data_IF_045281942557
#
_entry.id   IF_045281942557
#
_cell.length_a   1.000
_cell.length_b   1.000
_cell.length_c   1.000
_cell.angle_alpha   90.00
_cell.angle_beta   90.00
_cell.angle_gamma   90.00
#
_symmetry.space_group_name_H-M   'P 1'
#
loop_
_entity.id
_entity.type
_entity.pdbx_description
1 polymer ?
#
# COMPACT_ATOMS: atom_id res chain seq x y z
N UNK A 1 6.33 -1.92 -23.14
CA UNK A 1 5.05 -1.73 -22.07
C UNK A 1 4.94 -3.19 -21.51
N UNK A 2 5.36 -4.01 -21.15
CA UNK A 2 5.31 -5.38 -20.58
C UNK A 2 6.43 -4.74 -19.30
N UNK A 3 7.10 -4.72 -19.17
CA UNK A 3 8.03 -4.30 -18.19
C UNK A 3 7.59 -3.44 -16.89
N UNK A 4 7.23 -2.38 -17.55
CA UNK A 4 6.60 -1.13 -16.83
C UNK A 4 5.33 -1.08 -16.01
N UNK A 5 4.58 -1.73 -16.82
CA UNK A 5 3.12 -2.27 -15.85
C UNK A 5 4.03 -3.31 -14.87
N UNK A 6 4.32 -4.35 -15.38
CA UNK A 6 4.68 -5.06 -14.82
C UNK A 6 5.49 -5.18 -13.13
N UNK A 7 6.01 -4.14 -13.38
CA UNK A 7 6.82 -2.96 -12.50
C UNK A 7 5.94 -2.22 -11.51
N UNK A 8 4.70 -1.21 -12.45
CA UNK A 8 4.18 -0.45 -11.47
C UNK A 8 3.34 -1.50 -10.39
N UNK A 9 2.52 -2.87 -11.04
CA UNK A 9 1.90 -3.63 -10.47
C UNK A 9 2.02 -4.12 -9.06
N UNK A 10 3.66 -4.88 -8.90
CA UNK A 10 4.38 -5.81 -8.12
C UNK A 10 4.84 -4.71 -6.92
N UNK A 11 5.22 -3.10 -7.10
CA UNK A 11 5.48 -1.92 -6.30
C UNK A 11 4.53 -1.68 -6.26
N UNK A 12 2.87 -1.05 -6.42
CA UNK A 12 1.85 -1.10 -5.63
C UNK A 12 1.28 -2.11 -4.84
N UNK A 13 2.01 -3.12 -5.39
CA UNK A 13 0.93 -4.88 -4.24
C UNK A 13 2.04 -5.09 -3.30
N UNK A 14 3.33 -4.65 -3.35
CA UNK A 14 4.13 -4.95 -2.32
C UNK A 14 3.66 -3.04 -0.97
N UNK A 15 2.99 -2.29 -1.51
CA UNK A 15 2.47 -0.88 -0.81
C UNK A 15 1.08 -1.29 -0.19
N UNK A 16 0.51 -2.03 -1.32
CA UNK A 16 -1.01 -2.49 -0.50
C UNK A 16 -0.53 -3.24 0.95
N UNK A 17 0.53 -4.24 0.37
CA UNK A 17 0.62 -5.64 1.93
C UNK A 17 1.56 -4.45 2.87
N UNK A 18 2.58 -3.92 3.03
CA UNK A 18 2.96 -3.19 3.84
C UNK A 18 1.80 -2.12 4.40
N UNK A 19 1.10 -1.20 3.70
CA UNK A 19 0.17 -0.59 3.96
C UNK A 19 -1.06 -1.17 4.81
N UNK A 20 -1.40 -2.44 4.52
CA UNK A 20 -2.50 -2.98 5.48
C UNK A 20 -1.42 -3.57 6.71
N UNK A 21 -0.39 -4.48 6.59
CA UNK A 21 0.27 -4.57 7.86
C UNK A 21 0.48 -2.99 8.61
N UNK A 22 1.05 -2.48 8.37
CA UNK A 22 0.86 -1.34 9.26
C UNK A 22 -0.40 -0.13 9.68
N UNK A 23 -1.61 -0.41 8.75
CA UNK A 23 -2.79 -0.33 9.30
C UNK A 23 -3.25 -1.10 9.82
N UNK A 24 -3.15 -2.37 10.10
CA UNK A 24 -3.52 -3.63 11.12
C UNK A 24 -3.26 -3.02 12.79
N UNK A 25 -1.86 -2.92 12.58
CA UNK A 25 -1.18 -2.08 13.81
C UNK A 25 -1.74 -1.22 14.93
N UNK A 26 -2.03 -0.02 13.66
CA UNK A 26 -2.65 1.42 13.75
C UNK A 26 -4.23 1.31 13.95
N UNK A 27 -4.80 -0.08 13.64
CA UNK A 27 -6.17 -0.06 13.55
C UNK A 27 -6.50 -0.50 15.20
N UNK A 28 -5.87 -1.59 15.44
CA UNK A 28 -6.00 -2.41 16.57
C UNK A 28 -5.17 -1.33 18.01
N UNK A 29 -4.12 -0.27 17.66
CA UNK A 29 -4.06 0.70 18.83
C UNK A 29 -4.60 1.68 18.75
N UNK A 30 -5.40 2.54 18.14
CA UNK A 30 -5.99 3.79 17.85
C UNK A 30 -7.35 3.78 17.80
N UNK A 31 -7.93 2.80 17.23
CA UNK A 31 -9.25 2.75 16.40
C UNK A 31 -10.74 1.39 16.95
N UNK A 32 -9.56 0.39 18.03
CA UNK A 32 -9.94 -0.73 17.97
C UNK A 32 -11.06 -1.52 17.07
N UNK A 33 -10.59 -0.92 15.67
CA UNK A 33 -11.24 -1.36 14.25
C UNK A 33 -10.15 -1.78 13.81
N UNK A 34 -10.01 -3.25 13.56
CA UNK A 34 -8.77 -3.93 12.95
C UNK A 34 -9.68 -3.93 11.54
N UNK A 35 -10.64 -4.04 11.03
CA UNK A 35 -11.00 -4.01 9.48
C UNK A 35 -10.37 -2.88 9.26
N UNK A 36 -11.44 -1.49 10.31
CA UNK A 36 -11.43 -0.23 9.46
C UNK A 36 -9.93 0.37 9.42
N UNK A 37 -8.81 0.04 10.16
CA UNK A 37 -7.14 0.38 10.11
C UNK A 37 -7.07 -0.35 9.07
N UNK A 38 -7.07 -1.71 8.71
CA UNK A 38 -6.62 -2.66 7.53
C UNK A 38 -7.03 -1.98 6.69
N UNK A 39 -8.32 -1.41 6.35
CA UNK A 39 -8.67 -0.62 5.07
C UNK A 39 -8.09 0.77 4.69
N UNK A 40 -7.43 1.74 5.69
CA UNK A 40 -6.88 2.88 5.37
C UNK A 40 -5.71 2.51 5.18
N UNK A 41 -4.97 1.75 5.77
CA UNK A 41 -3.80 1.07 5.47
C UNK A 41 -3.24 0.61 3.70
N UNK A 42 -4.59 0.23 3.59
CA UNK A 42 -4.33 -0.81 2.07
C UNK A 42 -4.88 0.55 1.33
N UNK A 43 -5.24 1.71 1.52
CA UNK A 43 -5.66 2.71 0.73
C UNK A 43 -4.44 3.85 0.43
N UNK A 44 -3.73 3.86 1.63
CA UNK A 44 -2.33 4.91 1.99
C UNK A 44 -1.16 4.00 1.31
N UNK A 45 -1.24 2.61 1.40
CA UNK A 45 -0.05 1.48 1.21
C UNK A 45 -0.43 1.52 -0.56
N UNK A 46 -1.65 1.31 -1.55
CA UNK A 46 -1.67 1.37 -2.71
C UNK A 46 -1.21 2.84 -2.90
N UNK A 47 -1.50 3.91 -2.34
CA UNK A 47 -1.01 5.15 -3.32
C UNK A 47 0.48 5.34 -3.31
N UNK A 48 1.06 5.31 -1.36
CA UNK A 48 2.39 5.13 -1.90
C UNK A 48 3.34 4.45 -2.64
N UNK A 49 2.98 3.00 -2.83
CA UNK A 49 3.53 1.93 -4.11
C UNK A 49 3.01 2.74 -5.14
N UNK A 50 2.22 3.36 -6.17
CA UNK A 50 1.63 4.06 -7.15
C UNK A 50 3.15 5.13 -7.64
N UNK A 51 2.88 5.57 -6.34
CA UNK A 51 3.84 6.74 -6.56
C UNK A 51 5.31 6.73 -6.46
N UNK A 52 5.71 5.74 -5.97
CA UNK A 52 7.50 4.95 -5.26
C UNK A 52 7.95 4.25 -7.25
N UNK A 53 6.31 3.95 -7.92
CA UNK A 53 6.85 3.18 -9.31
C UNK A 53 7.33 4.25 -10.08
N UNK A 54 6.37 5.68 -10.20
CA UNK A 54 6.82 6.80 -10.88
C UNK A 54 7.73 6.97 -10.44
N UNK A 55 8.27 7.59 -9.27
CA UNK A 55 9.46 7.78 -9.05
C UNK A 55 10.62 7.11 -9.40
N UNK A 56 10.09 5.70 -9.28
CA UNK A 56 11.78 4.88 -9.78
C UNK A 56 11.55 5.17 -11.50
N UNK A 57 10.82 5.67 -11.95
CA UNK A 57 10.60 5.72 -13.78
C UNK A 57 11.06 7.29 -14.32
N UNK A 58 11.40 7.90 -13.31
CA UNK A 58 12.31 9.40 -13.90
C UNK A 58 13.70 8.90 -13.42
#
# INVERSE_FOLDING_TARGET
MELSLARFVLVTGIGIAIGAVLGAGFGAWTLDDLPFGIGIGVVFGAGAGALASIAAAS
#
